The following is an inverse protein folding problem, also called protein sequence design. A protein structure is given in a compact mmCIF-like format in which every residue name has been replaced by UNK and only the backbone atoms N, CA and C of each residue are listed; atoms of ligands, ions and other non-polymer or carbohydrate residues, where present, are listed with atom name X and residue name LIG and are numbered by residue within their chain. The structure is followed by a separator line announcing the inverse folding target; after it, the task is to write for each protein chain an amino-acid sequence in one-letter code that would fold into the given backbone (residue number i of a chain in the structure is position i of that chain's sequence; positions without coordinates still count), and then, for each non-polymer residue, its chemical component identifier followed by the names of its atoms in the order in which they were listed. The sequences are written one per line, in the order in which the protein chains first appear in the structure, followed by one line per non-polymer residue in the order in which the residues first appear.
data_IF_193233725545
#
_entry.id   IF_193233725545
#
_cell.length_a   1.000
_cell.length_b   1.000
_cell.length_c   1.000
_cell.angle_alpha   90.00
_cell.angle_beta   90.00
_cell.angle_gamma   90.00
#
_symmetry.space_group_name_H-M   'P 1'
#
loop_
_entity.id
_entity.type
_entity.pdbx_description
1 polymer ?
#
# COMPACT_ATOMS: atom_id res chain seq x y z
N UNK A 1 8.54 -14.04 -0.30
CA UNK A 1 9.01 -13.29 -1.41
C UNK A 1 8.98 -12.05 -0.74
N UNK A 2 10.26 -11.51 -1.13
CA UNK A 2 10.98 -10.03 -0.78
C UNK A 2 9.80 -8.80 -2.01
N UNK A 3 8.75 -8.73 -1.71
CA UNK A 3 7.80 -7.86 -3.02
C UNK A 3 8.31 -6.80 -2.18
N UNK A 4 8.77 -6.07 -3.53
CA UNK A 4 8.77 -4.35 -3.33
C UNK A 4 7.03 -3.92 -3.00
N UNK A 5 7.22 -2.75 -2.16
CA UNK A 5 5.65 -1.87 -1.59
C UNK A 5 5.28 -1.67 -3.05
N UNK A 6 5.80 -1.01 -4.51
CA UNK A 6 4.95 -0.79 -5.36
C UNK A 6 4.87 -1.94 -6.27
N UNK A 7 5.16 -3.38 -6.03
CA UNK A 7 4.45 -4.43 -6.99
C UNK A 7 3.58 -5.15 -6.10
N UNK A 8 3.98 -5.12 -4.68
CA UNK A 8 2.68 -5.19 -4.00
C UNK A 8 1.16 -4.40 -4.15
N UNK A 9 1.30 -2.81 -4.19
CA UNK A 9 0.66 -2.05 -4.67
C UNK A 9 -0.23 -2.43 -5.78
N UNK A 10 1.04 -2.38 -6.98
CA UNK A 10 0.16 -3.08 -8.27
C UNK A 10 -0.17 -4.30 -8.34
N UNK A 11 -0.36 -5.54 -7.89
CA UNK A 11 -0.79 -6.72 -7.56
C UNK A 11 -2.47 -6.35 -7.20
N UNK A 12 -2.06 -5.93 -5.82
CA UNK A 12 -3.93 -5.24 -5.12
C UNK A 12 -4.36 -4.77 -6.19
N UNK A 13 -4.10 -3.37 -6.85
CA UNK A 13 -4.51 -2.75 -8.08
C UNK A 13 -5.36 -3.67 -9.77
N UNK A 14 -4.43 -4.64 -9.47
CA UNK A 14 -4.71 -5.28 -10.62
C UNK A 14 -5.98 -6.30 -10.44
N UNK A 15 -5.78 -7.08 -8.80
CA UNK A 15 -6.91 -7.88 -8.28
C UNK A 15 -8.42 -6.90 -8.02
N UNK A 16 -8.18 -5.69 -7.59
CA UNK A 16 -9.20 -4.86 -7.56
C UNK A 16 -9.53 -3.79 -8.88
N UNK A 17 -10.14 -4.94 -9.91
CA UNK A 17 -10.59 -4.19 -11.09
C UNK A 17 -9.87 -3.81 -12.25
N UNK A 18 -8.77 -4.21 -12.42
CA UNK A 18 -6.95 -3.19 -13.07
C UNK A 18 -7.23 -1.91 -12.80
N UNK A 19 -7.26 -1.07 -11.84
CA UNK A 19 -7.33 0.38 -11.66
C UNK A 19 -6.19 0.70 -12.13
N UNK A 20 -6.27 1.61 -13.14
CA UNK A 20 -4.29 2.85 -13.02
C UNK A 20 -3.73 3.08 -11.86
N UNK A 21 -2.61 3.02 -12.21
CA UNK A 21 -1.20 3.77 -11.29
C UNK A 21 -1.65 5.23 -11.08
N UNK A 22 -2.20 6.01 -12.13
CA UNK A 22 -2.85 7.78 -12.05
C UNK A 22 -4.13 7.51 -11.80
N UNK A 23 -4.86 6.86 -11.75
CA UNK A 23 -6.36 6.66 -11.02
C UNK A 23 -6.11 6.54 -9.17
N UNK A 24 -5.23 5.58 -9.22
CA UNK A 24 -4.68 5.53 -7.48
C UNK A 24 -3.95 6.61 -6.90
N UNK A 25 -3.60 7.20 -7.64
CA UNK A 25 -3.09 8.74 -7.46
C UNK A 25 -3.99 9.63 -7.33
N UNK A 26 -4.74 9.94 -8.29
CA UNK A 26 -6.41 10.79 -8.00
C UNK A 26 -6.85 10.44 -6.07
N UNK A 27 -7.34 9.20 -6.19
CA UNK A 27 -8.17 8.31 -5.39
C UNK A 27 -7.61 8.56 -3.91
N UNK A 28 -5.94 8.49 -3.91
CA UNK A 28 -5.26 9.14 -2.60
C UNK A 28 -4.91 10.54 -2.52
N UNK A 29 -5.39 11.60 -2.97
CA UNK A 29 -5.32 12.73 -3.11
C UNK A 29 -3.58 13.30 -3.46
N UNK A 30 -3.29 12.86 -4.58
CA UNK A 30 -1.94 13.02 -5.31
C UNK A 30 -1.86 13.30 -6.38
N UNK A 31 -1.01 13.91 -7.28
CA UNK A 31 -0.74 13.51 -8.35
C UNK A 31 0.43 12.26 -8.87
N UNK A 32 -0.03 11.44 -10.13
CA UNK A 32 0.38 10.51 -10.51
C UNK A 32 2.43 10.92 -10.60
N UNK A 33 2.92 11.75 -11.02
CA UNK A 33 4.29 11.81 -10.72
C UNK A 33 4.79 11.94 -9.03
N UNK A 34 4.14 12.54 -8.49
CA UNK A 34 4.52 12.37 -7.20
C UNK A 34 3.99 10.44 -6.59
N UNK A 35 3.15 9.84 -6.75
CA UNK A 35 2.97 8.35 -6.85
C UNK A 35 4.28 7.82 -7.36
N UNK A 36 4.49 7.72 -8.72
CA UNK A 36 5.52 7.35 -9.49
C UNK A 36 6.86 7.88 -8.09
N UNK A 37 7.26 9.30 -7.92
CA UNK A 37 8.45 9.33 -7.30
C UNK A 37 8.49 8.61 -5.60
N UNK A 38 7.36 8.39 -5.08
CA UNK A 38 7.38 7.27 -3.96
C UNK A 38 7.67 5.95 -4.20
N UNK A 39 7.22 5.75 -5.39
CA UNK A 39 7.25 4.42 -5.88
C UNK A 39 9.07 3.99 -6.28
N UNK A 40 9.66 5.02 -6.89
CA UNK A 40 11.18 4.86 -7.10
C UNK A 40 11.93 4.70 -5.50
N UNK A 41 11.69 5.82 -4.47
CA UNK A 41 11.93 5.76 -3.41
C UNK A 41 12.01 4.78 -2.50
N UNK A 42 11.13 4.03 -2.77
CA UNK A 42 10.83 2.65 -2.24
C UNK A 42 10.14 3.16 -0.57
N UNK A 43 9.55 4.47 -0.47
CA UNK A 43 9.43 4.65 0.99
C UNK A 43 7.93 5.50 0.75
N UNK A 44 6.77 4.72 1.38
CA UNK A 44 5.60 5.17 1.70
C UNK A 44 5.40 5.36 3.49
N UNK A 45 4.41 6.28 4.26
CA UNK A 45 4.54 5.87 5.24
C UNK A 45 3.18 5.51 5.59
N UNK A 46 2.76 5.12 6.97
CA UNK A 46 1.34 3.61 7.04
C UNK A 46 0.49 4.68 6.58
N UNK A 47 0.27 5.97 6.98
CA UNK A 47 -0.89 6.85 6.31
C UNK A 47 -0.98 7.10 4.90
N UNK A 48 0.18 6.85 4.35
CA UNK A 48 -0.03 6.53 2.54
C UNK A 48 -0.25 4.81 1.90
N UNK A 49 -0.47 4.10 2.98
CA UNK A 49 -0.32 2.71 2.48
C UNK A 49 -2.12 2.23 3.19
N UNK A 50 -2.68 3.01 3.90
CA UNK A 50 -3.98 3.99 4.58
C UNK A 50 -4.67 4.01 3.65
N UNK A 51 -4.39 5.09 2.87
CA UNK A 51 -5.49 5.69 1.64
C UNK A 51 -5.65 4.94 1.04
N UNK A 52 -3.91 3.93 0.73
CA UNK A 52 -3.70 3.34 -0.92
C UNK A 52 -4.72 1.88 -0.31
N UNK A 53 -4.99 1.46 0.91
CA UNK A 53 -6.06 0.43 1.24
C UNK A 53 -7.31 0.88 0.80
N UNK A 54 -7.70 2.49 1.13
CA UNK A 54 -9.10 2.70 0.97
C UNK A 54 -9.06 2.54 -0.26
N UNK A 55 -8.62 3.49 -0.64
CA UNK A 55 -9.30 4.03 -2.54
C UNK A 55 -9.01 2.09 -3.03
N UNK A 56 -8.70 1.35 -2.49
CA UNK A 56 -9.05 -0.03 -3.21
C UNK A 56 -10.30 -0.91 -2.18
N UNK A 57 -11.05 -0.44 -1.61
CA UNK A 57 -11.86 -0.87 -0.58
C UNK A 57 -11.03 -2.06 0.08
N UNK A 58 -9.97 -2.02 1.01
CA UNK A 58 -9.54 -2.40 1.77
C UNK A 58 -8.83 -2.45 2.94
N UNK A 59 -8.82 -3.00 4.13
CA UNK A 59 -8.45 -2.53 5.62
C UNK A 59 -6.71 -2.81 5.21
N UNK A 60 -6.12 -1.67 5.67
CA UNK A 60 -4.53 -2.05 5.92
C UNK A 60 -4.41 -2.77 7.08
N UNK A 61 -3.91 -4.17 7.06
CA UNK A 61 -3.29 -4.63 8.41
C UNK A 61 -1.92 -4.50 8.47
N UNK A 62 -1.28 -4.36 9.85
CA UNK A 62 0.38 -4.25 10.45
C UNK A 62 0.10 -4.68 11.64
N UNK A 63 0.82 -6.06 12.08
CA UNK A 63 1.26 -6.70 13.66
C UNK A 63 2.56 -7.00 13.87
N UNK A 64 2.77 -6.63 14.79
CA UNK A 64 3.97 -7.37 15.55
C UNK A 64 3.91 -7.90 17.02
N UNK A 65 4.68 -8.80 17.29
CA UNK A 65 4.78 -9.44 18.92
C UNK A 65 4.25 -8.67 20.02
N UNK A 66 3.08 -9.01 21.00
CA UNK A 66 3.36 -9.24 22.16
C UNK A 66 4.71 -10.50 22.74
N UNK A 67 5.79 -9.83 23.43
CA UNK A 67 6.95 -10.37 23.67
C UNK A 67 7.02 -11.77 24.64
N UNK A 68 5.66 -12.18 25.26
CA UNK A 68 5.81 -13.21 25.95
C UNK A 68 5.17 -14.33 25.76
N UNK A 69 3.52 -13.45 25.48
CA UNK A 69 2.21 -13.95 25.28
C UNK A 69 1.77 -14.79 23.67
N UNK A 70 2.55 -14.42 22.78
CA UNK A 70 2.25 -14.69 21.37
C UNK A 70 0.90 -14.27 20.28
N UNK A 71 0.78 -13.51 20.95
CA UNK A 71 -0.22 -12.97 19.54
C UNK A 71 0.54 -11.54 18.80
N UNK A 72 0.75 -11.72 17.88
CA UNK A 72 1.85 -11.57 16.79
C UNK A 72 2.99 -11.29 16.42
N UNK A 73 4.16 -11.63 16.14
CA UNK A 73 4.95 -11.11 15.48
C UNK A 73 4.27 -12.08 14.40
N UNK A 74 3.39 -10.74 13.32
CA UNK A 74 3.05 -11.26 11.84
C UNK A 74 2.08 -12.63 11.94
#
# INVERSE_FOLDING_TARGET
MHTNIREYINLCRVKRGNMTEAELARRTGQSPQNMNNKYKRNTFKISELEKVADAMGADLKISFIDKESGEPII
#
